data_IF_819953890746
#
_entry.id   IF_819953890746
#
_cell.length_a   1.000
_cell.length_b   1.000
_cell.length_c   1.000
_cell.angle_alpha   90.00
_cell.angle_beta   90.00
_cell.angle_gamma   90.00
#
_symmetry.space_group_name_H-M   'P 1'
#
loop_
_entity.id
_entity.type
_entity.pdbx_description
1 polymer ?
#
# COMPACT_ATOMS: atom_id res chain seq x y z
N UNK A 1 -18.83 -1.03 -3.95
CA UNK A 1 -17.99 -1.79 -3.46
C UNK A 1 -18.00 -1.15 -1.95
N UNK A 2 -18.40 -1.62 -0.79
CA UNK A 2 -17.76 -1.21 0.44
C UNK A 2 -16.33 -1.59 0.60
N UNK A 3 -15.82 -0.81 1.96
CA UNK A 3 -14.28 -1.09 1.94
C UNK A 3 -14.06 -2.57 2.84
N UNK A 4 -14.97 -3.04 3.14
CA UNK A 4 -14.87 -4.37 3.91
C UNK A 4 -14.73 -5.57 2.62
N UNK A 5 -15.16 -5.62 1.98
CA UNK A 5 -15.54 -5.85 0.36
C UNK A 5 -14.23 -5.68 -0.52
N UNK A 6 -13.94 -4.44 -0.59
CA UNK A 6 -12.39 -4.36 -1.04
C UNK A 6 -11.70 -4.97 -0.60
N UNK A 7 -11.41 -4.72 0.90
CA UNK A 7 -10.34 -5.62 1.39
C UNK A 7 -10.85 -6.70 1.59
N UNK A 8 -11.98 -7.37 1.52
CA UNK A 8 -12.02 -8.63 1.43
C UNK A 8 -11.25 -9.73 -0.08
N UNK A 9 -12.18 -8.94 -0.93
CA UNK A 9 -11.34 -9.53 -2.24
C UNK A 9 -10.32 -9.01 -2.75
N UNK A 10 -9.57 -8.50 -2.52
CA UNK A 10 -7.78 -8.04 -2.34
C UNK A 10 -7.59 -9.34 -2.12
N UNK A 11 -7.68 -9.98 -1.01
CA UNK A 11 -7.63 -10.99 -0.02
C UNK A 11 -7.24 -12.26 -0.97
N UNK A 12 -8.87 -12.44 -1.42
CA UNK A 12 -9.41 -13.31 -2.25
C UNK A 12 -8.26 -13.58 -3.71
N UNK A 13 -8.00 -12.73 -4.25
CA UNK A 13 -7.52 -12.67 -5.50
C UNK A 13 -6.05 -12.78 -5.99
N UNK A 14 -5.43 -12.31 -4.47
CA UNK A 14 -4.22 -12.54 -4.17
C UNK A 14 -3.82 -13.71 -3.99
N UNK A 15 -4.83 -14.53 -3.44
CA UNK A 15 -4.27 -15.91 -2.94
C UNK A 15 -4.63 -16.73 -3.90
N UNK A 16 -5.64 -16.01 -5.28
CA UNK A 16 -5.75 -16.52 -6.16
C UNK A 16 -4.68 -16.56 -6.99
N UNK A 17 -3.66 -16.10 -6.91
CA UNK A 17 -2.33 -15.46 -7.56
C UNK A 17 -2.60 -14.17 -8.74
N UNK A 18 -4.00 -13.53 -8.30
CA UNK A 18 -4.24 -12.48 -9.37
C UNK A 18 -3.25 -11.02 -8.60
N UNK A 19 -2.09 -10.78 -8.75
CA UNK A 19 -1.78 -9.36 -7.93
C UNK A 19 -2.29 -8.42 -8.56
N UNK A 20 -2.51 -8.50 -9.78
CA UNK A 20 -3.29 -6.66 -10.71
C UNK A 20 -4.41 -6.98 -9.84
N UNK A 21 -5.46 -7.41 -9.77
CA UNK A 21 -7.02 -7.62 -9.70
C UNK A 21 -6.91 -7.28 -8.11
N UNK A 22 -5.68 -8.09 -7.29
CA UNK A 22 -5.90 -7.58 -5.96
C UNK A 22 -5.19 -5.76 -5.47
N UNK A 23 -4.27 -5.65 -6.00
CA UNK A 23 -3.78 -4.53 -5.93
C UNK A 23 -4.76 -3.53 -6.48
N UNK A 24 -5.94 -3.45 -7.36
CA UNK A 24 -6.48 -3.00 -7.70
C UNK A 24 -7.74 -2.73 -6.51
N UNK A 25 -8.20 -3.36 -6.06
CA UNK A 25 -9.18 -3.51 -5.06
C UNK A 25 -8.32 -3.12 -3.85
N UNK A 26 -7.27 -3.47 -3.38
CA UNK A 26 -6.61 -2.72 -2.25
C UNK A 26 -6.79 -1.13 -2.40
N UNK A 27 -6.44 -0.26 -4.17
CA UNK A 27 -5.83 0.74 -4.24
C UNK A 27 -7.76 1.45 -3.85
N UNK A 28 -8.90 0.52 -4.52
CA UNK A 28 -10.44 0.84 -4.11
C UNK A 28 -10.97 0.95 -2.81
N UNK A 29 -10.01 0.35 -1.73
CA UNK A 29 -10.36 0.16 -0.27
C UNK A 29 -9.81 1.83 0.21
N UNK A 30 -8.36 1.89 -0.58
CA UNK A 30 -8.01 3.16 -0.01
C UNK A 30 -8.64 4.64 -0.34
N UNK A 31 -9.14 4.69 -1.78
CA UNK A 31 -9.89 5.55 -2.33
C UNK A 31 -11.14 5.85 -1.45
N UNK A 32 -11.91 4.87 -1.02
CA UNK A 32 -12.99 4.68 -0.13
C UNK A 32 -12.76 5.48 1.23
N UNK A 33 -11.83 4.92 1.89
CA UNK A 33 -10.92 5.23 3.00
C UNK A 33 -10.95 6.76 2.55
N UNK A 34 -9.76 7.65 2.15
CA UNK A 34 -9.64 8.54 1.21
C UNK A 34 -10.83 9.87 1.37
N UNK A 35 -12.23 9.39 0.85
CA UNK A 35 -13.21 10.05 0.48
C UNK A 35 -13.94 9.72 2.07
N UNK A 36 -14.03 9.15 3.21
CA UNK A 36 -14.59 9.54 4.22
C UNK A 36 -13.53 9.91 5.47
N UNK A 37 -12.29 9.96 5.01
CA UNK A 37 -11.42 10.78 5.65
C UNK A 37 -11.35 12.11 5.61
N UNK A 38 -11.51 12.56 4.23
CA UNK A 38 -10.97 14.34 4.02
C UNK A 38 -12.44 14.10 2.78
N UNK A 39 -13.76 14.39 3.52
CA UNK A 39 -14.82 14.40 2.78
C UNK A 39 -14.75 16.32 1.46
N UNK A 40 -14.19 17.00 2.22
CA UNK A 40 -13.99 18.32 1.39
C UNK A 40 -13.60 18.57 0.15
N UNK A 41 -12.13 17.46 0.39
CA UNK A 41 -11.32 17.96 -0.92
C UNK A 41 -11.76 16.94 -2.00
N UNK A 42 -11.85 18.04 -3.07
CA UNK A 42 -12.58 17.07 -4.02
C UNK A 42 -11.90 16.11 -5.16
N UNK A 43 -10.87 16.50 -5.31
CA UNK A 43 -9.77 15.45 -5.77
C UNK A 43 -9.86 13.86 -5.62
N UNK A 44 -10.09 13.03 -6.66
CA UNK A 44 -9.87 11.91 -5.60
C UNK A 44 -8.20 11.50 -5.60
N UNK A 45 -7.52 12.03 -6.42
CA UNK A 45 -5.81 11.16 -6.27
C UNK A 45 -5.20 12.47 -5.46
N UNK A 46 -5.80 13.84 -4.84
CA UNK A 46 -5.56 14.58 -4.03
C UNK A 46 -5.89 13.81 -2.77
N UNK A 47 -6.61 13.31 -2.30
CA UNK A 47 -7.40 12.61 -1.21
C UNK A 47 -6.40 11.66 -0.69
N UNK A 48 -6.24 10.48 -2.10
CA UNK A 48 -5.83 9.29 -1.74
C UNK A 48 -4.61 9.43 -1.61
N UNK A 49 -3.37 10.50 -2.43
CA UNK A 49 -1.91 10.23 -1.89
C UNK A 49 -1.92 10.98 -0.94
N UNK A 50 -2.92 11.54 -0.24
CA UNK A 50 -2.85 12.36 0.79
C UNK A 50 -2.95 11.53 2.31
N UNK A 51 -4.21 10.11 2.10
CA UNK A 51 -3.80 9.35 2.77
C UNK A 51 -2.85 8.59 3.52
N UNK A 52 -1.94 8.05 1.85
CA UNK A 52 -1.27 7.35 2.04
C UNK A 52 0.14 7.98 2.41
N UNK A 53 0.22 9.59 2.38
CA UNK A 53 1.10 10.65 3.18
C UNK A 53 1.19 10.76 4.63
N UNK A 54 -0.23 10.83 4.95
CA UNK A 54 -0.28 10.23 6.33
C UNK A 54 -0.37 9.50 7.39
N UNK A 55 0.10 8.24 6.31
CA UNK A 55 0.27 7.05 7.10
C UNK A 55 1.67 5.86 6.35
N UNK A 56 2.86 7.00 5.98
CA UNK A 56 3.74 6.50 5.94
C UNK A 56 4.73 5.67 6.76
N UNK A 57 4.30 5.88 7.82
CA UNK A 57 4.57 5.43 9.25
C UNK A 57 4.15 4.04 9.70
N UNK A 58 2.92 3.39 8.56
CA UNK A 58 2.93 2.08 8.55
C UNK A 58 2.99 1.42 7.55
N UNK A 59 2.69 2.48 6.35
CA UNK A 59 2.98 1.71 4.64
C UNK A 59 4.19 1.31 4.94
N UNK A 60 5.31 2.12 5.64
CA UNK A 60 6.75 1.30 5.79
C UNK A 60 7.02 0.20 6.48
N UNK A 61 6.52 0.22 7.44
CA UNK A 61 7.21 -1.35 8.11
C UNK A 61 6.06 -1.98 7.64
N UNK A 62 5.15 -2.21 7.31
CA UNK A 62 3.99 -3.19 6.65
C UNK A 62 4.17 -3.70 5.19
N UNK A 63 4.99 -3.00 4.73
CA UNK A 63 5.22 -3.62 3.36
C UNK A 63 6.16 -2.61 2.34
N UNK A 64 6.70 -1.70 2.47
CA UNK A 64 7.17 -0.69 2.00
C UNK A 64 8.55 -0.11 2.50
N UNK A 65 8.99 -0.73 3.43
CA UNK A 65 10.58 -0.67 4.07
C UNK A 65 11.89 -0.81 2.96
N UNK A 66 12.51 -0.05 3.22
CA UNK A 66 14.14 -0.06 2.34
C UNK A 66 14.90 0.33 3.40
N UNK A 67 15.80 0.04 3.51
CA UNK A 67 17.04 0.22 4.45
C UNK A 67 17.66 1.21 3.94
N UNK A 68 17.40 2.27 4.36
CA UNK A 68 18.26 4.09 4.20
C UNK A 68 17.24 4.71 2.97
N UNK A 69 15.86 4.41 3.44
CA UNK A 69 14.85 4.87 2.43
C UNK A 69 13.87 5.71 3.78
N UNK A 70 14.05 6.96 3.12
CA UNK A 70 12.75 7.74 4.37
C UNK A 70 12.15 8.06 3.07
N UNK A 71 10.99 6.97 2.76
CA UNK A 71 9.37 7.69 2.59
C UNK A 71 8.39 8.85 2.39
N UNK A 72 9.18 9.80 3.28
CA UNK A 72 8.74 10.88 3.63
C UNK A 72 9.70 11.80 2.29
N UNK A 73 10.55 11.45 2.56
CA UNK A 73 11.92 12.45 1.57
C UNK A 73 12.25 11.70 0.45
N UNK A 74 12.10 10.86 0.32
CA UNK A 74 12.47 9.71 -1.64
C UNK A 74 11.72 10.33 -2.48
N UNK A 75 12.26 10.45 -3.72
CA UNK A 75 11.68 10.74 -5.05
C UNK A 75 12.14 10.03 -6.01
N UNK A 76 10.99 9.90 -6.77
CA UNK A 76 11.44 9.07 -8.02
C UNK A 76 11.34 9.70 -9.34
N UNK A 77 12.74 9.15 -10.03
CA UNK A 77 13.19 10.29 -11.52
C UNK A 77 12.38 9.31 -12.00
N UNK A 78 11.08 9.43 -12.16
CA UNK A 78 9.85 9.26 -13.07
C UNK A 78 9.16 10.06 -13.73
N UNK A 79 8.94 10.07 -14.81
CA UNK A 79 7.37 10.87 -15.09
C UNK A 79 6.50 10.52 -15.30
N UNK A 80 5.33 11.12 -14.13
CA UNK A 80 3.94 10.81 -14.10
C UNK A 80 3.08 11.97 -14.44
N UNK A 81 1.94 12.20 -14.42
CA UNK A 81 0.92 13.18 -14.37
C UNK A 81 0.48 13.44 -13.49
N UNK A 82 0.44 14.91 -13.17
CA UNK A 82 -0.28 15.85 -12.08
C UNK A 82 0.41 14.81 -10.66
N UNK A 83 1.69 14.80 -10.41
CA UNK A 83 2.22 14.39 -9.27
C UNK A 83 1.59 15.53 -7.89
N UNK A 84 1.39 14.81 -6.99
CA UNK A 84 0.81 15.56 -5.88
C UNK A 84 2.09 15.63 -4.27
N UNK A 85 3.17 15.11 -4.66
CA UNK A 85 3.89 15.41 -4.12
C UNK A 85 4.84 16.92 -4.27
N UNK A 86 5.40 17.31 -3.05
CA UNK A 86 6.34 18.80 -2.80
C UNK A 86 7.38 18.41 -3.58
N UNK A 87 7.25 19.93 -4.59
CA UNK A 87 8.39 19.95 -5.52
C UNK A 87 8.18 19.60 -7.17
N UNK A 88 6.72 18.70 -7.34
CA UNK A 88 6.50 18.38 -8.65
C UNK A 88 7.02 16.96 -9.05
N UNK A 89 8.06 16.18 -8.15
CA UNK A 89 8.53 15.30 -8.38
C UNK A 89 8.12 14.13 -7.38
N UNK A 90 7.77 12.69 -8.77
CA UNK A 90 6.81 12.16 -7.92
C UNK A 90 7.29 11.21 -6.09
N UNK A 91 6.43 10.81 -5.55
CA UNK A 91 7.19 10.38 -4.40
C UNK A 91 5.93 8.92 -4.44
N UNK A 92 6.48 7.95 -3.52
CA UNK A 92 5.83 6.62 -3.44
C UNK A 92 4.49 6.89 -3.17
N UNK A 93 3.18 7.59 -3.02
CA UNK A 93 2.23 7.88 -3.00
C UNK A 93 1.48 8.17 -4.26
N UNK A 94 2.55 8.76 -5.11
CA UNK A 94 2.56 9.21 -6.52
C UNK A 94 2.52 8.23 -7.25
N UNK A 95 3.30 7.37 -7.12
CA UNK A 95 3.62 5.64 -7.91
C UNK A 95 2.40 4.50 -7.36
N UNK A 96 2.28 4.60 -6.63
CA UNK A 96 0.99 4.03 -6.54
C UNK A 96 -0.69 4.32 -6.61
N UNK A 97 -0.44 5.63 -7.03
CA UNK A 97 -1.47 6.48 -7.31
C UNK A 97 -1.37 6.34 -9.06
N UNK A 98 -0.76 6.51 -9.92
CA UNK A 98 -0.34 6.87 -10.56
C UNK A 98 -0.26 6.06 -11.78
N UNK A 99 0.80 4.88 -11.57
CA UNK A 99 0.73 3.70 -12.15
C UNK A 99 -0.26 2.58 -11.46
N UNK A 100 -0.49 2.20 -10.26
CA UNK A 100 -1.23 1.29 -9.93
C UNK A 100 -2.93 1.53 -10.29
N UNK A 101 -3.16 2.45 -9.14
CA UNK A 101 -4.55 3.01 -9.14
C UNK A 101 -4.85 3.27 -10.33
N UNK A 102 -4.55 4.61 -11.19
CA UNK A 102 -4.67 4.69 -12.56
C UNK A 102 -5.21 3.75 -13.19
N UNK A 103 -4.06 2.94 -14.13
CA UNK A 103 -3.78 1.47 -15.04
C UNK A 103 -4.84 0.52 -14.38
N UNK A 104 -5.05 0.18 -13.33
CA UNK A 104 -5.89 -1.02 -13.05
C UNK A 104 -7.53 -0.61 -12.74
N UNK A 105 -7.66 0.71 -12.64
CA UNK A 105 -9.05 1.11 -12.64
C UNK A 105 -9.35 1.56 -14.14
N UNK A 106 -8.49 1.87 -14.97
CA UNK A 106 -9.23 1.55 -16.85
C UNK A 106 -8.89 0.20 -17.48
N UNK A 107 -8.42 -0.63 -16.95
CA UNK A 107 -7.96 -2.23 -17.35
C UNK A 107 -7.25 -1.56 -18.50
N UNK A 108 -5.90 -0.92 -17.98
CA UNK A 108 -5.03 -0.57 -19.02
C UNK A 108 -3.95 -1.64 -18.58
N UNK A 109 -3.06 -2.07 -19.60
CA UNK A 109 -1.60 -2.74 -18.58
C UNK A 109 -0.50 -1.94 -18.09
N UNK A 110 -0.14 -2.74 -17.00
CA UNK A 110 1.03 -1.63 -16.58
C UNK A 110 1.76 -1.59 -17.20
N UNK A 111 2.86 -0.14 -17.32
CA UNK A 111 3.61 0.10 -17.94
C UNK A 111 5.10 -0.70 -17.68
N UNK A 112 5.82 -1.36 -19.06
CA UNK A 112 6.58 -2.13 -18.64
C UNK A 112 8.05 -1.60 -17.64
N UNK A 113 8.27 -2.48 -16.55
CA UNK A 113 8.74 -2.36 -15.29
C UNK A 113 7.97 -2.01 -14.39
N UNK A 114 6.73 -1.10 -14.11
CA UNK A 114 5.91 -0.87 -13.13
C UNK A 114 5.25 -2.26 -12.29
N UNK A 115 5.57 -3.69 -12.96
CA UNK A 115 4.95 -4.57 -12.44
C UNK A 115 4.92 -4.95 -10.85
N UNK A 116 3.92 -5.43 -10.58
CA UNK A 116 3.66 -6.11 -8.80
C UNK A 116 5.11 -7.86 -9.37
N UNK A 117 6.00 -7.93 -8.33
CA UNK A 117 6.33 -9.19 -8.03
C UNK A 117 5.96 -9.89 -6.83
N UNK A 118 5.91 -11.38 -6.68
CA UNK A 118 5.41 -12.08 -5.52
C UNK A 118 6.22 -12.16 -4.62
N UNK A 119 6.28 -11.67 -3.03
CA UNK A 119 7.13 -11.82 -1.90
C UNK A 119 6.36 -11.65 -0.92
N UNK A 120 5.35 -11.44 -0.79
CA UNK A 120 4.77 -11.32 0.35
C UNK A 120 4.69 -12.85 1.41
N UNK A 121 4.87 -14.29 0.64
CA UNK A 121 5.13 -15.67 1.32
C UNK A 121 6.46 -15.61 1.94
N UNK A 122 7.89 -15.14 1.00
CA UNK A 122 9.22 -15.31 1.52
C UNK A 122 9.34 -14.79 3.09
N UNK A 123 10.30 -15.42 3.76
CA UNK A 123 10.85 -14.27 4.80
C UNK A 123 11.59 -13.32 4.71
N UNK A 124 12.13 -12.39 3.75
CA UNK A 124 13.06 -11.59 3.30
C UNK A 124 11.79 -10.57 3.02
N UNK A 125 11.83 -9.59 2.98
CA UNK A 125 11.61 -8.42 2.32
C UNK A 125 12.05 -7.82 1.74
N UNK A 126 12.08 -8.05 -0.29
CA UNK A 126 12.18 -7.61 -0.75
C UNK A 126 11.09 -6.38 -1.45
N UNK A 127 12.36 -4.84 -1.53
CA UNK A 127 11.70 -3.90 -1.86
C UNK A 127 12.73 -3.24 -2.93
N UNK A 128 12.18 -3.10 -4.08
CA UNK A 128 12.50 -2.19 -5.35
C UNK A 128 13.63 -2.37 -5.94
N UNK A 129 13.27 -1.93 -7.35
CA UNK A 129 14.50 -1.55 -8.27
C UNK A 129 14.39 -0.19 -9.21
N UNK A 130 15.08 0.65 -8.80
CA UNK A 130 15.12 1.67 -9.18
C UNK A 130 16.03 1.29 -10.20
N UNK A 131 15.72 0.64 -11.55
CA UNK A 131 16.32 0.45 -12.75
C UNK A 131 16.74 1.10 -13.27
N UNK A 132 17.93 1.71 -13.88
CA UNK A 132 18.43 2.68 -14.77
C UNK A 132 17.55 2.90 -15.90
N UNK A 133 16.49 3.74 -16.24
CA UNK A 133 15.98 3.97 -17.37
C UNK A 133 14.35 4.19 -16.60
N UNK A 134 14.40 4.66 -15.43
CA UNK A 134 12.80 4.74 -14.57
C UNK A 134 11.42 4.03 -14.58
N UNK A 135 12.15 2.72 -14.55
CA UNK A 135 11.56 1.66 -14.12
C UNK A 135 11.06 1.50 -12.35
N UNK A 136 10.10 1.05 -11.83
CA UNK A 136 9.40 1.16 -10.63
C UNK A 136 8.57 0.09 -10.13
N UNK A 137 9.24 -0.71 -9.53
CA UNK A 137 8.82 -2.31 -9.42
C UNK A 137 8.24 -2.61 -8.02
N UNK A 138 7.25 -2.99 -7.69
CA UNK A 138 6.41 -2.99 -5.99
C UNK A 138 6.65 -4.24 -6.02
N UNK A 139 6.73 -4.96 -4.37
CA UNK A 139 6.44 -6.26 -3.78
C UNK A 139 5.01 -6.41 -4.06
N UNK A 140 4.17 -7.58 -3.93
CA UNK A 140 3.03 -7.93 -3.37
C UNK A 140 2.64 -7.33 -1.96
N UNK A 141 3.68 -7.14 -0.87
CA UNK A 141 3.25 -6.73 0.38
C UNK A 141 2.66 -5.25 0.80
N UNK A 142 2.86 -4.30 -0.94
CA UNK A 142 2.39 -3.23 -0.78
C UNK A 142 1.17 -3.34 -1.05
N UNK A 143 0.34 -4.41 -1.10
CA UNK A 143 -1.40 -4.73 -0.90
C UNK A 143 -1.51 -4.77 0.18
N UNK A 144 -1.14 -5.61 1.28
CA UNK A 144 -0.68 -5.94 2.86
C UNK A 144 -0.60 -4.31 3.11
N UNK A 145 0.13 -3.62 2.96
CA UNK A 145 0.30 -2.15 3.67
C UNK A 145 -0.77 -1.17 3.45
N UNK A 146 -1.34 -0.98 2.01
CA UNK A 146 -1.95 -0.41 1.93
C UNK A 146 -3.59 -1.12 2.43
N UNK A 147 -3.80 -2.15 2.31
CA UNK A 147 -4.89 -2.97 3.55
C UNK A 147 -4.41 -2.58 5.10
N UNK A 148 -3.40 -2.65 5.38
CA UNK A 148 -3.08 -2.62 7.19
C UNK A 148 -3.74 -0.54 6.91
N UNK A 149 -3.49 0.63 5.98
CA UNK A 149 -4.06 1.71 6.46
C UNK A 149 -5.36 1.67 6.52
N UNK A 150 -6.20 0.97 5.47
CA UNK A 150 -7.37 0.91 5.50
C UNK A 150 -8.23 0.76 6.53
N UNK A 151 -7.80 -0.90 6.84
CA UNK A 151 -8.45 -1.57 8.00
C UNK A 151 -8.46 -1.06 9.77
N UNK A 152 -6.57 -0.18 9.62
CA UNK A 152 -6.55 0.92 11.15
C UNK A 152 -7.51 2.19 10.86
N UNK A 153 -7.39 2.70 9.84
CA UNK A 153 -7.85 3.81 9.86
C UNK A 153 -9.45 3.85 10.89
N UNK A 154 -9.78 4.88 11.60
CA UNK A 154 -11.01 5.38 12.28
C UNK A 154 -12.04 5.41 11.55
N UNK A 155 -11.93 6.18 10.81
CA UNK A 155 -12.96 6.25 9.60
C UNK A 155 -14.06 4.65 9.58
N UNK A 156 -13.38 3.55 9.51
CA UNK A 156 -13.74 2.48 8.83
C UNK A 156 -14.01 1.32 9.96
N UNK A 157 -14.31 1.82 11.51
CA UNK A 157 -14.42 1.31 12.83
C UNK A 157 -15.68 -0.15 12.54
N UNK A 158 -16.71 0.41 11.72
CA UNK A 158 -17.74 0.02 11.83
C UNK A 158 -17.71 -1.03 10.35
N UNK A 159 -16.72 -1.30 9.77
CA UNK A 159 -16.31 -1.89 8.61
C UNK A 159 -16.55 -3.74 9.15
N UNK A 160 -16.74 -4.50 8.13
CA UNK A 160 -16.73 -6.04 7.87
C UNK A 160 -15.69 -6.49 7.23
N UNK A 161 -15.07 -7.07 7.36
CA UNK A 161 -14.30 -7.84 6.05
C UNK A 161 -15.21 -9.86 6.05
N UNK A 162 -14.76 -10.70 5.25
CA UNK A 162 -14.91 -11.73 5.52
C UNK A 162 -14.28 -12.11 6.10
N UNK A 163 -14.79 -13.25 7.37
CA UNK A 163 -14.15 -13.73 8.24
C UNK A 163 -12.99 -14.84 8.06
N UNK A 164 -11.82 -14.87 9.28
CA UNK A 164 -10.40 -15.89 9.31
C UNK A 164 -9.40 -15.25 8.60
N UNK A 165 -9.79 -13.72 8.13
CA UNK A 165 -8.47 -12.57 7.29
C UNK A 165 -7.71 -12.10 8.53
N UNK A 166 -6.55 -12.16 8.90
CA UNK A 166 -5.85 -11.78 9.29
C UNK A 166 -4.38 -10.88 8.68
N UNK A 167 -3.72 -10.07 9.24
CA UNK A 167 -3.34 -8.85 8.60
C UNK A 167 -1.15 -9.32 9.62
N UNK A 168 -0.10 -9.92 8.55
CA UNK A 168 0.88 -10.30 9.94
C UNK A 168 1.49 -8.81 10.18
N UNK A 169 2.68 -8.62 11.15
CA UNK A 169 3.49 -8.32 11.25
C UNK A 169 4.63 -8.35 12.78
N UNK A 170 5.71 -8.89 11.98
CA UNK A 170 6.64 -9.94 12.43
C UNK A 170 6.08 -11.26 12.92
N UNK A 171 5.91 -11.58 14.77
CA UNK A 171 5.11 -12.53 15.18
C UNK A 171 4.22 -12.01 15.44
N UNK A 172 3.63 -11.30 14.78
CA UNK A 172 1.81 -10.87 15.45
C UNK A 172 0.80 -10.88 14.61
N UNK A 173 -0.26 -12.00 15.02
CA UNK A 173 -1.47 -12.06 13.72
C UNK A 173 -2.71 -11.05 14.14
N UNK A 174 -2.78 -10.11 13.32
CA UNK A 174 -3.83 -9.27 13.62
C UNK A 174 -4.82 -9.48 12.94
N UNK A 175 -6.03 -9.94 13.38
CA UNK A 175 -7.38 -10.04 13.10
C UNK A 175 -7.96 -9.26 12.19
N UNK A 176 -8.48 -9.30 11.19
CA UNK A 176 -9.07 -8.11 10.77
C UNK A 176 -9.98 -7.30 11.13
N UNK A 177 -11.43 -8.39 11.04
CA UNK A 177 -12.41 -8.05 11.98
C UNK A 177 -12.51 -7.60 13.32
N UNK A 178 -11.25 -8.22 14.31
CA UNK A 178 -11.31 -7.09 15.71
C UNK A 178 -10.27 -5.87 15.40
N UNK A 179 -9.46 -5.91 14.18
CA UNK A 179 -8.80 -4.44 14.15
C UNK A 179 -9.34 -3.39 13.75
N UNK A 180 -10.44 -3.56 13.11
CA UNK A 180 -11.18 -2.31 12.27
C UNK A 180 -10.89 -0.33 13.59
N UNK A 181 -10.04 0.15 12.97
CA UNK A 181 -10.31 1.73 13.32
C UNK A 181 -9.56 1.82 14.41
N UNK A 182 -8.67 0.45 14.50
CA UNK A 182 -7.40 0.77 16.24
C UNK A 182 -6.08 1.63 15.69
N UNK A 183 -5.97 2.22 15.02
CA UNK A 183 -5.24 2.93 14.46
C UNK A 183 -3.78 3.18 15.80
N UNK A 184 -4.04 3.57 16.81
CA UNK A 184 -3.24 3.71 17.69
C UNK A 184 -2.56 2.46 18.04
N UNK A 185 -3.38 0.85 18.23
CA UNK A 185 -2.55 0.03 18.65
C UNK A 185 -1.67 -0.58 17.63
N UNK A 186 -1.65 -0.53 16.04
CA UNK A 186 -1.02 -0.62 15.00
C UNK A 186 0.49 0.58 15.29
N UNK A 187 0.36 1.48 15.49
CA UNK A 187 1.26 1.98 15.71
C UNK A 187 2.13 1.69 16.89
N UNK A 188 1.78 1.80 18.12
CA UNK A 188 2.32 1.18 19.17
C UNK A 188 3.20 0.13 19.10
N UNK A 189 2.28 -0.84 18.37
CA UNK A 189 2.92 -2.46 17.63
C UNK A 189 3.84 -2.33 16.85
N UNK A 190 4.04 -1.17 16.04
CA UNK A 190 4.81 -1.37 15.08
C UNK A 190 6.25 -0.48 15.88
N UNK A 191 6.24 0.82 16.62
CA UNK A 191 7.43 1.29 17.76
C UNK A 191 7.92 -0.14 18.21
N UNK A 192 6.90 -0.34 18.85
CA UNK A 192 7.71 -1.72 20.11
C UNK A 192 8.37 -2.79 19.23
N UNK A 193 8.38 -3.07 17.86
CA UNK A 193 8.91 -4.46 17.15
C UNK A 193 9.54 -3.69 15.68
N UNK A 194 10.58 -2.77 15.76
CA UNK A 194 11.04 -2.47 14.38
C UNK A 194 10.87 -3.50 13.46
N UNK A 195 11.15 -3.73 12.06
CA UNK A 195 10.88 -4.36 10.95
C UNK A 195 11.99 -5.38 11.18
N UNK A 196 12.23 -6.60 11.35
CA UNK A 196 13.15 -7.77 11.29
C UNK A 196 14.36 -7.05 10.22
N UNK A 197 15.53 -7.34 10.37
CA UNK A 197 16.96 -7.67 9.53
C UNK A 197 16.73 -8.22 7.92
N UNK A 198 16.45 -6.99 7.34
CA UNK A 198 16.47 -6.67 5.88
C UNK A 198 17.31 -7.12 4.91
N UNK A 199 17.26 -7.93 3.81
CA UNK A 199 18.06 -8.80 2.82
C UNK A 199 17.69 -7.92 1.72
N UNK A 200 18.91 -6.89 1.43
CA UNK A 200 18.70 -6.21 -0.13
C UNK A 200 19.56 -6.81 -1.13
N UNK A 201 18.38 -7.64 -2.16
CA UNK A 201 19.14 -8.35 -3.22
C UNK A 201 19.63 -7.50 -4.20
N UNK A 202 20.64 -7.23 -4.61
CA UNK A 202 20.87 -6.54 -5.98
C UNK A 202 21.12 -8.24 -7.04
N UNK A 203 20.18 -7.10 -8.48
CA UNK A 203 19.69 -8.93 -8.98
C UNK A 203 20.67 -8.11 -10.45
N UNK A 204 21.38 -8.91 -10.25
CA UNK A 204 22.39 -8.76 -12.12
C UNK A 204 21.86 -8.82 -13.00
#
# INVERSE_FOLDING_TARGET
MNVGQSVSKAIDEWEAGDLDSAMMHACNAVDNTAKRTYPNMFSSNARFTRLLRDNYSILGPMGLVVPGWDLVNYRFNIKLDNPKAPGGVPDTADVIYGIHRCCHSHGEALPEGFELFADARGESTHFFHDIPGGKVRLSDRAIFALLAVVVYAPVNKACQAKDGYYLTYYNNKMIINESWGRMSELKSLIESQPPGEMIVEEYE
#
